data_IF_936998230009
#
_entry.id   IF_936998230009
#
_cell.length_a   1.000
_cell.length_b   1.000
_cell.length_c   1.000
_cell.angle_alpha   90.00
_cell.angle_beta   90.00
_cell.angle_gamma   90.00
#
_symmetry.space_group_name_H-M   'P 1'
#
loop_
_entity.id
_entity.type
_entity.pdbx_description
1 polymer ?
#
# COMPACT_ATOMS: atom_id res chain seq x y z
N UNK A 1 3.29 -7.36 -1.38
CA UNK A 1 4.33 -8.84 -0.90
C UNK A 1 2.88 -9.99 -0.91
N UNK A 2 1.62 -9.62 -0.53
CA UNK A 2 1.04 -10.82 -0.11
C UNK A 2 0.43 -11.67 -1.53
N UNK A 3 0.41 -11.42 -2.71
CA UNK A 3 -0.08 -11.78 -3.56
C UNK A 3 1.54 -13.35 -4.80
N UNK A 4 2.36 -12.75 -4.04
CA UNK A 4 3.39 -12.95 -4.30
C UNK A 4 3.72 -14.27 -3.66
N UNK A 5 3.79 -14.24 -2.24
CA UNK A 5 3.61 -15.32 -0.86
C UNK A 5 2.40 -16.34 -1.40
N UNK A 6 1.70 -16.05 -1.88
CA UNK A 6 0.13 -16.75 -2.69
C UNK A 6 0.85 -18.18 -3.71
N UNK A 7 1.35 -17.69 -4.57
CA UNK A 7 1.94 -17.96 -5.42
C UNK A 7 2.59 -18.77 -5.59
N UNK A 8 3.71 -18.64 -4.46
CA UNK A 8 5.11 -19.42 -3.91
C UNK A 8 4.39 -20.43 -2.96
N UNK A 9 3.64 -20.27 -2.30
CA UNK A 9 2.85 -21.44 -1.74
C UNK A 9 2.45 -22.17 -2.46
N UNK A 10 1.68 -21.69 -3.60
CA UNK A 10 0.76 -22.66 -4.52
C UNK A 10 1.69 -23.42 -5.16
N UNK A 11 2.88 -22.76 -5.59
CA UNK A 11 4.05 -23.79 -6.26
C UNK A 11 4.97 -24.68 -5.27
N UNK A 12 4.85 -24.76 -3.83
CA UNK A 12 5.32 -25.23 -2.76
C UNK A 12 4.63 -26.34 -2.50
N UNK A 13 3.17 -25.97 -2.73
CA UNK A 13 2.11 -27.43 -2.89
C UNK A 13 2.09 -28.44 -3.84
N UNK A 14 2.76 -27.93 -4.49
CA UNK A 14 3.15 -28.81 -6.40
C UNK A 14 4.13 -29.40 -6.31
N UNK A 15 5.46 -29.23 -5.25
CA UNK A 15 6.29 -30.12 -5.29
C UNK A 15 6.44 -31.09 -4.97
N UNK A 16 5.62 -31.56 -3.92
CA UNK A 16 5.50 -33.11 -3.48
C UNK A 16 5.42 -34.31 -5.01
N UNK A 17 4.62 -33.80 -5.85
CA UNK A 17 4.12 -34.42 -6.75
C UNK A 17 4.99 -34.23 -7.87
N UNK A 18 6.47 -33.62 -8.01
CA UNK A 18 7.22 -33.28 -9.10
C UNK A 18 8.09 -34.10 -8.09
N UNK A 19 8.71 -34.31 -7.17
CA UNK A 19 9.95 -35.30 -6.26
C UNK A 19 9.53 -36.38 -6.07
N UNK A 20 7.62 -37.09 -6.10
CA UNK A 20 7.54 -38.32 -5.90
C UNK A 20 7.79 -39.01 -7.84
N UNK A 21 7.40 -37.95 -8.53
CA UNK A 21 7.85 -38.70 -9.90
C UNK A 21 8.88 -39.05 -10.17
N UNK A 22 9.96 -37.97 -9.07
CA UNK A 22 11.80 -38.74 -9.52
C UNK A 22 11.81 -39.97 -8.34
N UNK A 23 11.06 -40.01 -7.42
CA UNK A 23 11.58 -41.24 -6.91
C UNK A 23 10.66 -42.73 -6.80
N UNK A 24 9.64 -42.74 -8.00
CA UNK A 24 8.27 -42.95 -8.15
C UNK A 24 8.86 -44.40 -8.17
N UNK A 25 10.25 -45.73 -8.60
CA UNK A 25 10.79 -46.36 -8.98
C UNK A 25 11.52 -46.97 -7.37
N UNK A 26 11.38 -45.54 -6.35
CA UNK A 26 12.76 -46.50 -5.23
C UNK A 26 11.19 -47.02 -4.02
N UNK A 27 11.71 -47.71 -3.42
CA UNK A 27 11.55 -48.61 -1.88
C UNK A 27 9.98 -47.89 -1.56
N UNK A 28 9.28 -48.49 -1.06
CA UNK A 28 8.06 -47.41 0.00
C UNK A 28 8.56 -46.32 1.12
N UNK A 29 9.40 -46.98 1.68
CA UNK A 29 10.06 -46.13 2.57
C UNK A 29 10.37 -44.99 2.36
N UNK A 30 10.66 -44.19 1.05
CA UNK A 30 11.30 -42.94 0.24
C UNK A 30 9.85 -42.15 0.47
N UNK A 31 8.61 -42.81 0.28
CA UNK A 31 7.42 -42.38 0.03
C UNK A 31 6.93 -41.99 1.34
N UNK A 32 6.77 -42.42 2.11
CA UNK A 32 6.65 -42.17 3.47
C UNK A 32 7.78 -41.03 4.13
N UNK A 33 8.92 -41.35 4.11
CA UNK A 33 9.67 -39.90 3.99
C UNK A 33 9.20 -38.79 3.77
N UNK A 34 9.22 -38.74 2.51
CA UNK A 34 8.93 -37.98 1.68
C UNK A 34 7.56 -37.12 2.61
N UNK A 35 6.39 -37.69 2.57
CA UNK A 35 5.07 -36.92 3.34
C UNK A 35 5.82 -36.49 4.77
N UNK A 36 6.15 -37.09 5.59
CA UNK A 36 7.20 -37.29 6.98
C UNK A 36 7.31 -35.77 6.85
N UNK A 37 8.82 -35.81 5.82
CA UNK A 37 9.68 -34.47 5.90
C UNK A 37 9.02 -33.35 5.30
N UNK A 38 8.07 -33.24 4.38
CA UNK A 38 7.48 -32.70 3.77
C UNK A 38 6.50 -31.66 4.32
N UNK A 39 5.80 -32.74 5.32
CA UNK A 39 4.38 -31.54 6.02
C UNK A 39 5.29 -31.37 7.28
N UNK A 40 6.41 -32.22 7.58
CA UNK A 40 6.55 -31.75 8.84
C UNK A 40 7.87 -30.53 9.23
N UNK A 41 8.76 -30.45 8.09
CA UNK A 41 9.24 -28.72 7.35
C UNK A 41 8.32 -28.04 6.85
N UNK A 42 7.56 -28.45 5.86
CA UNK A 42 6.54 -27.63 5.04
C UNK A 42 5.76 -26.53 6.18
N UNK A 43 5.18 -27.38 6.94
CA UNK A 43 3.94 -26.74 7.32
C UNK A 43 4.28 -25.48 8.01
N UNK A 44 5.25 -25.29 8.86
CA UNK A 44 6.35 -24.18 9.83
C UNK A 44 6.49 -22.86 8.39
N UNK A 45 6.67 -23.47 7.41
CA UNK A 45 7.15 -22.30 6.34
C UNK A 45 6.05 -22.11 5.40
N UNK A 46 4.95 -22.68 5.16
CA UNK A 46 3.91 -22.75 4.15
C UNK A 46 2.62 -22.93 4.87
N UNK A 47 2.52 -23.52 5.67
CA UNK A 47 0.84 -23.45 6.38
C UNK A 47 0.20 -24.83 5.42
N UNK A 48 -1.06 -23.87 5.51
CA UNK A 48 -2.01 -24.42 4.17
C UNK A 48 -1.71 -25.08 3.33
N UNK A 49 -0.56 -24.65 2.36
CA UNK A 49 -0.30 -24.75 1.13
C UNK A 49 0.45 -26.59 1.25
N UNK A 50 1.17 -26.24 2.96
CA UNK A 50 1.91 -28.05 3.19
C UNK A 50 0.87 -28.82 3.30
N UNK A 51 -0.06 -28.51 3.72
CA UNK A 51 -1.42 -29.52 3.87
C UNK A 51 -2.08 -29.69 2.70
N UNK A 52 -1.88 -28.75 1.43
CA UNK A 52 -2.91 -28.67 0.35
C UNK A 52 -1.79 -29.73 -0.33
N UNK A 53 -0.46 -29.74 -0.43
CA UNK A 53 0.60 -30.49 -0.98
C UNK A 53 0.02 -32.05 -0.83
N UNK A 54 -0.16 -32.44 0.61
CA UNK A 54 -0.20 -33.56 0.80
C UNK A 54 -1.72 -34.00 0.92
N UNK A 55 -2.63 -33.27 0.32
CA UNK A 55 -4.25 -33.39 -0.42
C UNK A 55 -3.26 -34.11 -1.76
N UNK A 56 -2.78 -33.13 -2.30
CA UNK A 56 -2.66 -33.60 -3.86
C UNK A 56 -1.54 -35.03 -4.03
N UNK A 57 -0.91 -35.35 -3.18
CA UNK A 57 -0.43 -36.32 -2.93
C UNK A 57 -1.31 -37.49 -2.33
N UNK A 58 -2.30 -37.19 -2.08
CA UNK A 58 -3.12 -38.49 -1.57
C UNK A 58 -3.75 -38.68 -2.42
N UNK A 59 -4.73 -37.47 -3.17
CA UNK A 59 -5.41 -37.64 -4.74
C UNK A 59 -4.66 -38.32 -5.69
N UNK A 60 -3.51 -38.28 -5.98
CA UNK A 60 -2.70 -39.39 -7.05
C UNK A 60 -2.71 -40.26 -6.66
N UNK A 61 -2.88 -41.04 -5.67
CA UNK A 61 -2.91 -42.23 -4.75
C UNK A 61 -4.10 -43.24 -4.90
N UNK A 62 -4.95 -42.49 -5.67
CA UNK A 62 -6.61 -42.75 -5.70
C UNK A 62 -6.40 -43.31 -6.82
N UNK A 63 -5.68 -42.38 -7.70
CA UNK A 63 -5.88 -42.74 -9.21
C UNK A 63 -4.44 -43.79 -9.60
N UNK A 64 -3.53 -44.07 -8.73
CA UNK A 64 -2.52 -45.22 -9.52
C UNK A 64 -3.37 -46.23 -9.57
N UNK A 65 -2.71 -47.03 -10.56
CA UNK A 65 -2.77 -48.14 -11.13
C UNK A 65 -2.24 -49.38 -10.57
N UNK A 66 -2.41 -50.55 -10.24
CA UNK A 66 -1.42 -51.41 -9.62
C UNK A 66 -1.29 -51.13 -8.31
N UNK A 67 -1.24 -50.54 -7.42
CA UNK A 67 -1.37 -50.67 -6.20
C UNK A 67 -2.24 -51.49 -5.26
N UNK A 68 -1.84 -52.77 -4.31
CA UNK A 68 -2.38 -53.51 -3.40
C UNK A 68 -3.36 -52.48 -2.57
N UNK A 69 -4.65 -52.59 -2.35
CA UNK A 69 -5.90 -52.20 -1.82
C UNK A 69 -5.14 -51.85 0.19
N UNK A 70 -4.73 -52.99 0.47
CA UNK A 70 -4.68 -52.80 1.68
C UNK A 70 -2.98 -52.11 1.40
N UNK A 71 -2.50 -51.55 0.65
CA UNK A 71 -1.38 -50.79 0.68
C UNK A 71 -1.92 -49.33 0.64
N UNK A 72 -2.51 -48.85 -0.23
CA UNK A 72 -3.35 -47.83 -0.70
C UNK A 72 -4.18 -47.30 0.61
N UNK A 73 -4.77 -48.01 1.24
CA UNK A 73 -5.27 -47.37 2.66
C UNK A 73 -4.34 -47.03 3.63
N UNK A 74 -3.25 -47.71 4.15
CA UNK A 74 -2.73 -47.85 5.03
C UNK A 74 -1.34 -46.16 4.55
N UNK A 75 -1.46 -46.16 3.16
CA UNK A 75 -0.47 -44.60 2.72
C UNK A 75 -1.63 -43.87 3.34
N UNK A 76 -2.89 -43.54 2.79
CA UNK A 76 -3.85 -42.60 2.58
C UNK A 76 -4.47 -42.47 4.38
N UNK A 77 -4.23 -43.71 5.20
CA UNK A 77 -4.66 -43.37 6.68
C UNK A 77 -3.00 -42.68 7.39
N UNK A 78 -1.99 -43.07 7.00
CA UNK A 78 -0.64 -42.16 7.25
C UNK A 78 -1.02 -41.11 6.75
N UNK A 79 -1.18 -40.30 5.81
CA UNK A 79 -1.16 -38.87 5.38
C UNK A 79 -2.44 -38.14 5.67
N UNK A 80 -3.50 -38.67 6.43
CA UNK A 80 -4.39 -38.48 6.93
C UNK A 80 -4.23 -37.77 8.19
N UNK A 81 -3.57 -38.67 8.92
CA UNK A 81 -2.90 -38.76 10.66
C UNK A 81 -2.23 -37.61 10.44
N UNK A 82 -1.23 -37.34 9.68
CA UNK A 82 -0.48 -36.72 9.76
C UNK A 82 -0.86 -35.14 8.89
N UNK A 83 -1.72 -34.83 8.67
CA UNK A 83 -2.75 -33.47 8.16
C UNK A 83 -3.02 -33.52 9.12
N UNK A 84 -3.86 -33.87 9.77
CA UNK A 84 -4.12 -33.69 11.26
C UNK A 84 -3.32 -33.53 12.74
N UNK A 85 -2.72 -33.99 12.80
CA UNK A 85 -1.66 -34.34 13.97
C UNK A 85 -0.10 -33.15 13.50
N UNK A 86 0.06 -33.06 12.46
CA UNK A 86 1.32 -32.19 12.38
C UNK A 86 1.02 -30.55 13.35
N UNK A 87 -0.32 -29.88 12.31
CA UNK A 87 -0.86 -28.67 12.90
C UNK A 87 -0.87 -28.77 14.60
N UNK A 88 -1.58 -29.98 14.99
CA UNK A 88 -1.89 -29.75 16.55
C UNK A 88 -0.41 -30.17 17.17
N UNK A 89 0.41 -31.07 17.28
CA UNK A 89 1.70 -31.01 17.55
C UNK A 89 2.31 -29.69 17.45
N UNK A 90 2.38 -28.97 16.24
CA UNK A 90 3.13 -27.53 16.41
C UNK A 90 2.66 -26.50 17.12
N UNK A 91 0.75 -26.32 17.58
CA UNK A 91 0.08 -25.44 18.33
C UNK A 91 0.58 -25.45 19.94
N UNK A 92 1.30 -26.79 19.83
CA UNK A 92 1.91 -26.83 21.47
C UNK A 92 3.50 -26.04 21.39
N UNK A 93 4.02 -25.54 20.25
CA UNK A 93 5.42 -24.97 20.39
C UNK A 93 5.36 -23.85 19.63
N UNK A 94 4.40 -23.29 18.98
CA UNK A 94 4.54 -21.92 18.14
C UNK A 94 3.24 -20.93 18.84
N UNK A 95 3.48 -20.28 19.99
CA UNK A 95 3.05 -19.18 20.52
C UNK A 95 2.17 -18.22 19.51
N UNK A 96 2.81 -17.72 18.39
CA UNK A 96 2.52 -17.44 17.67
C UNK A 96 1.28 -17.91 16.53
N UNK A 97 0.68 -19.03 16.51
CA UNK A 97 -0.55 -18.91 15.66
C UNK A 97 -1.52 -19.27 16.49
N UNK A 98 -2.74 -18.73 16.03
CA UNK A 98 -3.97 -19.02 16.70
C UNK A 98 -4.63 -20.63 16.47
N UNK A 99 -5.10 -20.74 17.66
CA UNK A 99 -5.35 -22.08 17.69
C UNK A 99 -6.59 -22.40 16.46
N UNK A 100 -7.17 -21.01 16.61
CA UNK A 100 -8.41 -21.07 15.44
C UNK A 100 -8.18 -21.36 14.14
N UNK A 101 -7.29 -20.43 13.91
CA UNK A 101 -6.65 -20.37 12.38
C UNK A 101 -5.42 -21.64 11.83
N UNK A 102 -5.62 -23.01 12.71
CA UNK A 102 -4.42 -23.74 12.80
C UNK A 102 -4.11 -24.26 11.32
N UNK A 103 -5.96 -24.62 10.75
CA UNK A 103 -5.68 -25.42 9.69
C UNK A 103 -5.60 -24.06 7.83
N UNK A 104 -5.88 -23.37 8.46
CA UNK A 104 -5.63 -22.26 7.51
C UNK A 104 -4.55 -21.14 7.18
N UNK A 105 -2.98 -21.62 8.85
CA UNK A 105 -2.38 -20.63 8.50
C UNK A 105 -1.75 -20.59 7.06
N UNK A 106 -1.15 -19.34 7.12
CA UNK A 106 -0.51 -19.07 6.07
C UNK A 106 -1.15 -18.77 4.69
N UNK A 107 -2.84 -18.55 4.80
CA UNK A 107 -3.95 -18.22 4.02
C UNK A 107 -3.87 -16.73 3.97
N UNK A 108 -3.77 -15.88 3.67
CA UNK A 108 -4.71 -14.53 3.48
C UNK A 108 -5.39 -14.37 4.74
N UNK A 109 -5.36 -13.49 5.71
CA UNK A 109 -6.17 -13.19 6.80
C UNK A 109 -7.70 -12.89 6.37
N UNK A 110 -9.12 -13.26 6.97
CA UNK A 110 -10.42 -13.12 5.85
C UNK A 110 -10.87 -12.74 7.34
N UNK A 111 -9.80 -11.89 8.38
CA UNK A 111 -10.78 -11.25 9.37
C UNK A 111 -11.16 -10.13 9.65
N UNK A 112 -11.83 -9.64 8.63
CA UNK A 112 -12.93 -8.67 8.25
C UNK A 112 -14.49 -8.96 8.26
N UNK A 113 -14.75 -8.99 8.89
CA UNK A 113 -16.67 -9.46 8.99
C UNK A 113 -16.72 -8.03 7.79
N UNK A 114 -17.33 -8.85 6.55
CA UNK A 114 -18.35 -8.51 5.79
C UNK A 114 -17.70 -8.54 4.38
N UNK A 115 -16.30 -9.13 3.90
CA UNK A 115 -15.89 -9.09 2.70
C UNK A 115 -15.76 -10.58 2.27
N UNK A 116 -17.05 -10.57 1.21
CA UNK A 116 -17.06 -11.98 0.40
C UNK A 116 -15.95 -12.39 0.37
N UNK A 117 -15.43 -13.87 0.41
CA UNK A 117 -14.55 -14.37 0.63
C UNK A 117 -13.69 -14.16 -0.46
N UNK A 118 -12.70 -13.19 -1.12
CA UNK A 118 -11.83 -12.91 -2.56
C UNK A 118 -11.47 -14.16 -3.03
N UNK A 119 -10.57 -15.17 -1.58
CA UNK A 119 -10.22 -16.10 -1.89
C UNK A 119 -10.67 -17.69 -2.49
N UNK A 120 -11.64 -17.63 -2.53
CA UNK A 120 -12.66 -18.89 -2.73
C UNK A 120 -12.04 -18.73 -4.26
N UNK A 121 -12.39 -18.10 -5.18
CA UNK A 121 -12.33 -18.34 -6.54
C UNK A 121 -10.84 -18.66 -6.65
N UNK A 122 -10.11 -17.86 -5.60
CA UNK A 122 -8.41 -18.33 -6.00
C UNK A 122 -8.11 -19.73 -5.48
N UNK A 123 -8.64 -20.33 -4.04
CA UNK A 123 -8.51 -21.76 -4.05
C UNK A 123 -8.79 -22.43 -4.54
N UNK A 124 -10.46 -22.30 -5.04
CA UNK A 124 -11.29 -22.98 -6.18
C UNK A 124 -10.40 -23.48 -7.74
N UNK A 125 -9.57 -22.39 -7.82
CA UNK A 125 -8.62 -22.32 -9.19
C UNK A 125 -7.41 -22.79 -8.72
N UNK A 126 -6.41 -23.19 -7.53
CA UNK A 126 -5.52 -23.81 -6.93
C UNK A 126 -5.71 -24.90 -7.14
N UNK A 127 -7.01 -25.09 -6.26
CA UNK A 127 -7.73 -26.88 -5.93
C UNK A 127 -7.69 -27.58 -7.45
N UNK A 128 -8.47 -26.91 -8.83
CA UNK A 128 -8.36 -27.47 -9.57
C UNK A 128 -7.22 -27.77 -10.96
N UNK A 129 -6.72 -26.34 -10.68
CA UNK A 129 -5.31 -26.74 -11.37
C UNK A 129 -4.60 -28.08 -10.83
N UNK A 130 -4.21 -27.87 -9.76
CA UNK A 130 -3.64 -29.24 -8.78
C UNK A 130 -3.98 -30.36 -9.01
N UNK A 131 -5.63 -30.43 -9.30
CA UNK A 131 -5.54 -31.48 -9.10
C UNK A 131 -5.32 -32.36 -11.08
N UNK A 132 -5.45 -31.22 -11.66
CA UNK A 132 -5.45 -31.47 -13.17
C UNK A 132 -3.99 -32.20 -13.23
N UNK A 133 -3.13 -31.25 -12.80
CA UNK A 133 -1.64 -31.52 -12.79
C UNK A 133 -1.67 -33.10 -11.85
N UNK A 134 -1.81 -33.59 -11.12
CA UNK A 134 -2.41 -34.97 -10.71
C UNK A 134 -2.92 -35.54 -12.02
N UNK A 135 -3.25 -35.26 -12.35
CA UNK A 135 -4.35 -35.95 -13.26
C UNK A 135 -3.29 -36.38 -14.45
N UNK A 136 -2.74 -35.03 -15.08
CA UNK A 136 -1.91 -34.99 -16.19
C UNK A 136 -0.34 -35.37 -15.36
N UNK A 137 -0.03 -36.11 -14.48
CA UNK A 137 1.11 -37.55 -14.15
C UNK A 137 0.88 -38.44 -14.40
N UNK A 138 -0.40 -38.80 -15.45
CA UNK A 138 -0.48 -40.19 -15.76
C UNK A 138 -0.06 -40.38 -17.51
N UNK A 139 0.53 -41.83 -17.54
CA UNK A 139 0.61 -41.54 -19.07
C UNK A 139 -0.60 -40.83 -19.97
N UNK A 140 0.05 -40.75 -21.17
CA UNK A 140 -1.61 -40.10 -21.66
C UNK A 140 -2.38 -40.99 -22.37
N UNK A 141 -1.84 -42.45 -22.68
CA UNK A 141 -2.93 -43.66 -22.71
C UNK A 141 -3.84 -43.81 -22.02
N UNK A 142 -3.70 -43.55 -20.69
CA UNK A 142 -4.64 -43.81 -19.40
C UNK A 142 -5.86 -42.45 -19.06
N UNK A 143 -5.35 -41.69 -20.09
CA UNK A 143 -6.23 -40.49 -19.46
C UNK A 143 -7.73 -40.30 -20.74
N UNK A 144 -8.75 -40.67 -19.77
CA UNK A 144 -10.37 -40.85 -20.13
C UNK A 144 -10.71 -39.37 -20.89
N UNK A 145 -10.67 -39.26 -22.31
CA UNK A 145 -11.12 -37.83 -22.79
C UNK A 145 -12.12 -37.30 -21.82
N UNK A 146 -13.30 -37.51 -21.63
CA UNK A 146 -14.11 -37.24 -20.93
C UNK A 146 -13.35 -36.85 -19.27
N UNK A 147 -13.08 -37.68 -18.89
CA UNK A 147 -12.14 -36.83 -17.48
C UNK A 147 -11.42 -35.84 -17.88
N UNK A 148 -10.69 -35.84 -18.23
CA UNK A 148 -9.22 -34.98 -18.95
C UNK A 148 -10.11 -33.62 -19.34
N UNK A 149 -11.17 -33.92 -20.81
CA UNK A 149 -12.37 -32.49 -20.51
C UNK A 149 -12.88 -31.99 -20.08
N UNK A 150 -13.65 -32.75 -18.66
CA UNK A 150 -13.86 -32.40 -17.66
C UNK A 150 -13.49 -31.41 -16.81
N UNK A 151 -11.78 -31.94 -16.03
CA UNK A 151 -10.69 -31.39 -16.04
C UNK A 151 -10.49 -29.88 -16.05
N UNK A 152 -10.83 -30.33 -17.47
CA UNK A 152 -9.94 -28.79 -18.20
C UNK A 152 -10.92 -27.34 -18.10
N UNK A 153 -12.16 -28.10 -18.30
CA UNK A 153 -13.58 -26.95 -18.30
C UNK A 153 -13.79 -26.60 -16.81
N UNK A 154 -13.59 -27.12 -15.64
CA UNK A 154 -13.24 -26.85 -14.01
C UNK A 154 -12.09 -26.23 -14.23
N UNK A 155 -10.72 -26.43 -14.93
CA UNK A 155 -9.58 -25.24 -14.94
C UNK A 155 -10.35 -23.84 -15.38
N UNK A 156 -10.28 -24.03 -16.65
CA UNK A 156 -11.25 -22.83 -17.47
C UNK A 156 -12.37 -21.76 -16.55
N UNK A 157 -12.93 -23.01 -16.15
CA UNK A 157 -14.46 -21.88 -15.28
C UNK A 157 -13.40 -21.08 -13.59
N UNK A 158 -12.79 -22.33 -13.38
CA UNK A 158 -12.14 -21.08 -12.05
C UNK A 158 -10.98 -19.97 -12.35
N UNK A 159 -10.43 -20.18 -13.35
CA UNK A 159 -9.84 -19.24 -13.95
C UNK A 159 -10.43 -17.92 -14.22
N UNK A 160 -11.75 -17.98 -15.25
CA UNK A 160 -12.84 -17.29 -15.89
C UNK A 160 -13.28 -16.78 -14.09
N UNK A 161 -13.69 -17.78 -12.79
CA UNK A 161 -13.68 -16.54 -11.84
C UNK A 161 -12.89 -16.19 -11.41
N UNK A 162 -11.45 -16.20 -11.23
CA UNK A 162 -9.92 -15.40 -10.93
C UNK A 162 -10.42 -14.02 -11.81
N UNK A 163 -10.67 -14.27 -12.83
CA UNK A 163 -10.30 -12.73 -13.99
C UNK A 163 -11.67 -12.30 -13.33
N UNK A 164 -12.70 -12.79 -13.15
CA UNK A 164 -14.12 -11.96 -12.97
C UNK A 164 -13.69 -11.45 -11.42
N UNK A 165 -13.20 -12.09 -10.62
CA UNK A 165 -13.26 -11.45 -9.26
C UNK A 165 -12.48 -10.59 -8.79
N UNK A 166 -11.33 -11.03 -9.25
CA UNK A 166 -9.79 -10.09 -9.35
C UNK A 166 -9.98 -8.82 -9.21
N UNK A 167 -9.69 -7.72 -8.16
CA UNK A 167 -9.66 -6.66 -8.44
C UNK A 167 -9.02 -5.51 -9.84
N UNK A 168 -9.85 -5.01 -10.03
CA UNK A 168 -9.35 -3.61 -11.69
C UNK A 168 -9.09 -2.91 -10.84
N UNK A 169 -9.23 -2.39 -9.74
CA UNK A 169 -8.92 -0.93 -9.22
C UNK A 169 -8.01 0.13 -9.98
N UNK A 170 -7.48 0.52 -11.30
CA UNK A 170 -6.06 1.11 -11.32
C UNK A 170 -5.92 2.17 -10.29
N UNK A 171 -6.58 2.67 -9.35
CA UNK A 171 -6.11 3.26 -8.48
C UNK A 171 -5.18 2.85 -7.49
N UNK A 172 -5.57 1.32 -7.02
CA UNK A 172 -5.07 0.70 -6.25
C UNK A 172 -3.88 0.24 -7.10
N UNK A 173 -4.03 -0.60 -8.27
CA UNK A 173 -2.68 -0.96 -8.90
C UNK A 173 -1.22 0.07 -8.91
N UNK A 174 -1.96 1.36 -8.93
CA UNK A 174 -1.54 2.62 -9.04
C UNK A 174 -0.42 3.12 -7.45
N UNK A 175 -1.19 2.71 -6.38
CA UNK A 175 -0.88 2.79 -5.23
C UNK A 175 0.26 2.08 -5.04
N UNK A 176 0.07 0.55 -5.16
CA UNK A 176 1.05 -0.45 -4.82
C UNK A 176 1.99 -0.24 -5.90
N UNK A 177 2.38 0.35 -7.08
CA UNK A 177 3.49 1.03 -7.70
C UNK A 177 3.87 2.18 -7.01
N UNK A 178 3.77 3.30 -6.45
CA UNK A 178 3.71 4.80 -5.89
C UNK A 178 4.26 3.91 -4.25
N UNK A 179 3.89 2.81 -4.05
CA UNK A 179 4.26 2.60 -2.57
C UNK A 179 6.02 1.83 -2.50
N UNK A 180 5.91 0.69 -3.50
CA UNK A 180 7.26 0.64 -3.89
C UNK A 180 8.27 1.69 -4.69
N UNK A 181 7.87 2.49 -5.15
CA UNK A 181 8.62 3.84 -5.56
C UNK A 181 9.20 4.45 -4.21
N UNK A 182 8.32 4.66 -3.16
CA UNK A 182 8.50 5.47 -1.77
C UNK A 182 9.45 4.54 -1.18
N UNK A 183 9.20 3.36 -1.34
CA UNK A 183 10.14 2.54 -0.36
C UNK A 183 11.83 2.34 -0.94
N UNK A 184 11.79 2.48 -2.00
CA UNK A 184 13.14 3.64 -2.91
C UNK A 184 13.47 4.60 -2.77
N UNK A 185 13.20 5.25 -2.44
CA UNK A 185 13.16 6.79 -2.46
C UNK A 185 13.49 7.82 -3.37
N UNK A 186 12.24 7.11 -4.59
CA UNK A 186 12.05 7.46 -5.88
C UNK A 186 11.39 8.11 -6.14
N UNK A 187 10.96 9.79 -5.89
CA UNK A 187 10.12 10.60 -6.10
C UNK A 187 9.24 10.98 -7.42
N UNK A 188 10.55 10.95 -7.94
CA UNK A 188 9.98 11.49 -9.60
C UNK A 188 9.48 10.62 -10.36
N UNK A 189 9.04 8.74 -10.16
CA UNK A 189 8.84 7.92 -10.18
C UNK A 189 7.20 7.88 -9.69
N UNK A 190 7.34 8.44 -8.56
CA UNK A 190 5.91 8.84 -7.72
C UNK A 190 5.33 9.43 -8.63
N UNK A 191 5.62 10.30 -9.10
CA UNK A 191 5.03 11.63 -9.87
C UNK A 191 4.77 11.47 -11.25
N UNK A 192 5.62 10.37 -11.81
CA UNK A 192 5.26 9.59 -13.12
C UNK A 192 4.01 8.88 -13.22
N UNK A 193 4.18 7.91 -11.86
CA UNK A 193 3.08 7.23 -12.27
C UNK A 193 2.02 7.76 -11.53
N UNK A 194 1.97 8.76 -10.82
CA UNK A 194 0.54 9.65 -10.32
C UNK A 194 -0.05 9.94 -11.59
N UNK A 195 0.78 10.80 -12.82
CA UNK A 195 0.44 11.33 -13.91
C UNK A 195 0.25 10.42 -15.07
N UNK A 196 0.57 8.92 -14.86
CA UNK A 196 -0.05 8.22 -15.85
C UNK A 196 -1.25 7.89 -15.64
N UNK A 197 -1.77 7.80 -14.48
CA UNK A 197 -3.12 7.32 -14.21
C UNK A 197 -4.22 8.33 -14.92
N UNK A 198 -5.37 7.87 -15.37
CA UNK A 198 -6.15 8.31 -16.21
C UNK A 198 -7.17 8.21 -15.55
N UNK A 199 -7.61 7.80 -14.11
CA UNK A 199 -8.55 7.58 -13.51
C UNK A 199 -8.62 8.59 -12.49
N UNK A 200 -9.95 9.06 -12.18
CA UNK A 200 -10.13 10.16 -10.88
C UNK A 200 -9.26 9.25 -9.42
N UNK A 201 -8.02 10.41 -8.96
CA UNK A 201 -7.57 9.32 -7.93
C UNK A 201 -7.72 9.71 -6.75
N UNK A 202 -7.82 8.69 -5.73
CA UNK A 202 -8.25 8.78 -4.99
C UNK A 202 -7.44 9.61 -4.10
N UNK A 203 -7.87 9.91 -2.62
CA UNK A 203 -6.98 10.88 -1.55
C UNK A 203 -5.61 10.13 -1.22
N UNK A 204 -5.55 8.79 -1.15
CA UNK A 204 -4.07 7.88 -1.00
C UNK A 204 -3.32 8.90 -2.00
N UNK A 205 -3.71 8.50 -3.16
CA UNK A 205 -2.74 8.39 -4.22
C UNK A 205 -2.53 10.34 -4.12
N UNK A 206 -3.55 11.28 -4.16
CA UNK A 206 -3.26 12.80 -3.62
C UNK A 206 -2.51 13.10 -3.00
N UNK A 207 -2.22 12.34 -1.64
CA UNK A 207 -1.13 12.53 -0.65
C UNK A 207 -0.18 12.03 -1.02
N UNK A 208 0.07 10.65 -1.46
CA UNK A 208 1.19 10.32 -2.22
C UNK A 208 1.93 11.14 -3.13
N UNK A 209 1.21 11.75 -4.22
CA UNK A 209 1.99 12.77 -5.08
C UNK A 209 1.99 13.94 -4.42
N UNK A 210 1.65 14.85 -3.60
CA UNK A 210 1.30 15.93 -2.72
C UNK A 210 2.80 16.08 -2.22
N UNK A 211 2.94 14.49 -0.93
CA UNK A 211 4.42 14.35 -0.66
C UNK A 211 5.92 14.44 -1.87
N UNK A 212 5.31 13.76 -2.82
CA UNK A 212 6.29 14.04 -3.71
C UNK A 212 6.59 15.31 -4.44
N UNK A 213 5.50 15.86 -4.32
CA UNK A 213 5.61 17.12 -4.75
C UNK A 213 6.42 18.15 -3.64
N UNK A 214 6.44 17.86 -2.43
CA UNK A 214 7.32 18.71 -1.84
C UNK A 214 8.74 18.67 -1.49
N UNK A 215 9.19 16.53 -1.89
CA UNK A 215 10.01 16.29 -1.45
C UNK A 215 10.91 17.14 -3.16
N UNK A 216 10.41 17.66 -3.77
CA UNK A 216 10.78 17.90 -5.32
C UNK A 216 10.74 20.05 -5.05
N UNK A 217 10.23 20.20 -3.51
CA UNK A 217 10.20 21.53 -3.86
C UNK A 217 9.67 21.93 -4.52
N UNK A 218 8.12 21.56 -4.80
CA UNK A 218 7.18 22.14 -6.20
C UNK A 218 5.81 21.97 -5.55
N UNK A 219 5.44 22.20 -4.21
CA UNK A 219 4.37 21.41 -3.69
C UNK A 219 3.09 22.46 -4.36
N UNK A 220 3.20 24.01 -3.44
CA UNK A 220 2.61 24.78 -3.67
C UNK A 220 2.69 25.52 -4.86
N UNK A 221 3.94 25.31 -6.11
CA UNK A 221 4.22 25.76 -7.16
C UNK A 221 3.21 24.71 -8.50
N UNK A 222 2.75 23.39 -8.13
CA UNK A 222 2.34 22.63 -8.89
C UNK A 222 1.11 21.98 -8.53
N UNK A 223 0.77 21.83 -7.61
CA UNK A 223 -0.18 21.17 -6.82
C UNK A 223 -1.45 20.95 -7.64
N UNK A 224 -1.81 22.06 -7.70
CA UNK A 224 -3.03 21.78 -8.49
C UNK A 224 -2.97 21.49 -10.25
N UNK A 225 -1.77 21.33 -10.73
CA UNK A 225 -1.53 20.34 -12.12
C UNK A 225 -1.99 19.23 -12.22
N UNK A 226 -2.28 18.58 -11.46
CA UNK A 226 -2.78 17.29 -10.56
C UNK A 226 -4.43 17.17 -10.28
N UNK A 227 -5.07 16.23 -10.64
CA UNK A 227 -6.53 15.95 -10.04
C UNK A 227 -6.21 15.49 -8.46
N UNK A 228 -7.12 16.37 -8.40
CA UNK A 228 -7.57 16.66 -6.81
C UNK A 228 -8.92 15.83 -6.27
N UNK A 229 -8.90 14.60 -7.17
CA UNK A 229 -9.89 13.57 -6.99
C UNK A 229 -10.30 13.05 -5.69
N UNK A 230 -10.99 12.48 -5.40
CA UNK A 230 -11.86 12.00 -4.09
C UNK A 230 -12.91 10.76 -4.48
N UNK A 231 -12.00 9.63 -5.24
CA UNK A 231 -12.84 8.68 -5.63
C UNK A 231 -12.87 7.57 -4.37
N UNK A 232 -14.07 7.28 -3.97
CA UNK A 232 -13.99 5.95 -3.07
C UNK A 232 -13.39 4.81 -3.23
N UNK A 233 -12.73 4.24 -2.23
CA UNK A 233 -11.70 3.27 -1.88
C UNK A 233 -12.97 1.92 -2.73
N UNK A 234 -12.33 1.23 -3.67
CA UNK A 234 -12.55 0.04 -4.40
C UNK A 234 -12.82 -1.06 -3.22
N UNK A 235 -13.55 -1.31 -2.27
CA UNK A 235 -13.62 -2.23 -1.24
C UNK A 235 -14.88 -2.10 -0.29
N UNK A 236 -15.14 -3.59 -0.12
CA UNK A 236 -16.46 -3.61 0.53
C UNK A 236 -16.14 -3.69 2.07
N UNK A 237 -14.86 -3.75 2.43
CA UNK A 237 -14.05 -3.91 3.26
C UNK A 237 -14.00 -2.47 4.24
N UNK A 238 -15.22 -2.49 5.58
CA UNK A 238 -14.79 -0.97 6.35
C UNK A 238 -13.64 -0.32 6.61
N UNK A 239 -12.95 -1.59 7.22
CA UNK A 239 -11.53 -1.52 7.78
C UNK A 239 -10.42 -1.25 6.77
N UNK A 240 -10.44 -1.57 5.29
CA UNK A 240 -9.67 -0.98 4.50
C UNK A 240 -10.06 -0.04 4.03
N UNK A 241 -9.70 1.46 5.31
CA UNK A 241 -9.43 2.76 5.06
C UNK A 241 -8.13 3.32 4.65
N UNK A 242 -8.16 4.78 4.49
CA UNK A 242 -7.04 5.34 3.86
C UNK A 242 -6.42 5.42 5.18
N UNK A 243 -6.78 5.42 6.33
CA UNK A 243 -5.28 5.69 7.10
C UNK A 243 -4.81 4.35 7.32
N UNK A 244 -5.45 3.28 7.51
CA UNK A 244 -4.76 2.23 7.93
C UNK A 244 -4.02 1.73 6.38
N UNK A 245 -3.83 2.10 5.40
CA UNK A 245 -3.12 1.99 3.77
C UNK A 245 -1.80 2.89 4.38
N UNK A 246 -2.25 4.41 3.99
CA UNK A 246 -0.99 5.08 3.75
C UNK A 246 -0.75 6.00 5.32
N UNK A 247 -1.13 5.71 6.25
CA UNK A 247 -0.65 6.30 7.38
C UNK A 247 0.70 5.74 7.74
N UNK A 248 1.06 4.34 7.79
CA UNK A 248 2.73 3.84 8.07
C UNK A 248 3.76 4.54 7.16
N UNK A 249 3.50 5.02 6.25
CA UNK A 249 4.08 5.51 5.36
C UNK A 249 4.34 6.92 5.13
N UNK A 250 3.13 7.34 5.35
CA UNK A 250 3.26 8.92 5.16
C UNK A 250 3.55 10.15 6.20
N UNK A 251 2.99 9.19 7.62
CA UNK A 251 3.32 9.74 8.80
C UNK A 251 4.91 9.84 8.80
N UNK A 252 5.97 9.12 8.66
CA UNK A 252 6.88 8.94 8.40
C UNK A 252 7.43 10.68 8.31
N UNK A 253 7.50 10.90 6.64
CA UNK A 253 7.97 11.73 5.94
C UNK A 253 7.23 13.10 5.77
N UNK A 254 5.97 13.23 7.17
CA UNK A 254 5.57 14.10 7.30
C UNK A 254 6.08 14.41 8.87
N UNK A 255 7.25 13.88 9.22
CA UNK A 255 7.64 13.92 10.22
C UNK A 255 6.98 13.99 11.80
N UNK A 256 5.77 13.07 11.75
CA UNK A 256 5.34 12.43 12.56
C UNK A 256 5.33 11.05 12.95
N UNK A 257 7.06 10.71 12.93
CA UNK A 257 7.77 9.35 13.16
C UNK A 257 7.08 8.78 14.67
N UNK A 258 6.11 9.37 15.53
CA UNK A 258 5.82 8.27 16.36
C UNK A 258 4.36 8.17 16.07
N UNK A 259 3.33 8.69 15.52
CA UNK A 259 2.33 7.84 14.55
C UNK A 259 2.74 6.80 13.60
N UNK A 260 4.27 6.95 13.08
CA UNK A 260 4.45 6.24 11.67
C UNK A 260 5.01 4.61 12.90
N UNK A 261 5.47 4.83 13.98
CA UNK A 261 6.15 3.78 14.69
C UNK A 261 5.10 2.98 15.34
N UNK A 262 3.80 3.70 16.20
CA UNK A 262 2.50 3.62 15.71
C UNK A 262 1.80 2.26 15.13
N UNK A 263 1.48 3.02 13.81
CA UNK A 263 0.77 2.01 12.92
C UNK A 263 1.14 1.14 12.46
N UNK A 264 2.50 1.43 12.10
CA UNK A 264 3.31 -0.01 11.92
C UNK A 264 3.48 -1.17 13.12
N UNK A 265 3.30 -0.51 14.22
CA UNK A 265 3.30 -1.60 15.31
C UNK A 265 2.03 -2.48 15.06
N UNK A 266 0.97 -1.38 15.20
CA UNK A 266 -0.12 -1.87 15.23
C UNK A 266 -0.46 -2.95 14.33
N UNK A 267 -0.29 -2.54 12.96
CA UNK A 267 -0.41 -3.79 11.98
C UNK A 267 0.72 -5.09 11.82
N UNK A 268 1.75 -4.68 12.52
CA UNK A 268 2.77 -5.81 13.06
C UNK A 268 2.17 -6.75 13.95
N UNK A 269 1.57 -6.54 15.04
CA UNK A 269 0.99 -6.90 16.10
C UNK A 269 -0.67 -7.93 15.16
N UNK A 270 -1.33 -6.89 14.62
CA UNK A 270 -2.62 -7.22 13.32
C UNK A 270 -1.93 -8.67 12.52
N UNK A 271 -1.25 -8.21 11.38
CA UNK A 271 -0.93 -9.46 10.86
C UNK A 271 0.52 -9.65 10.64
N UNK A 272 1.35 -9.49 11.39
CA UNK A 272 2.36 -10.16 11.63
C UNK A 272 3.56 -9.56 11.47
N UNK A 273 4.49 -9.34 11.79
CA UNK A 273 5.91 -8.53 11.55
C UNK A 273 6.00 -8.89 9.97
N UNK A 274 6.07 -7.72 9.03
CA UNK A 274 6.76 -7.90 7.75
C UNK A 274 7.82 -6.98 7.18
N UNK A 275 8.99 -6.69 6.77
CA UNK A 275 9.57 -6.27 6.19
C UNK A 275 9.22 -4.67 6.25
N UNK A 276 8.11 -4.17 5.76
CA UNK A 276 7.83 -2.73 5.58
C UNK A 276 7.62 -2.35 6.98
N UNK A 277 6.95 -3.26 7.64
CA UNK A 277 6.85 -2.72 9.12
C UNK A 277 8.10 -2.04 10.06
N UNK A 278 8.81 -3.23 9.92
CA UNK A 278 10.23 -3.22 10.36
C UNK A 278 11.13 -1.89 9.74
N UNK A 279 10.86 -1.80 8.70
CA UNK A 279 11.76 -0.30 7.87
C UNK A 279 11.73 0.39 8.53
N UNK A 280 9.88 0.56 8.68
CA UNK A 280 9.73 2.10 8.88
C UNK A 280 9.81 1.86 10.60
N UNK A 281 9.56 1.08 11.40
CA UNK A 281 9.47 0.93 12.86
C UNK A 281 11.18 1.50 13.16
N UNK A 282 12.29 1.09 11.77
CA UNK A 282 13.75 0.85 11.98
C UNK A 282 14.11 2.85 11.97
N UNK A 283 13.62 3.28 11.07
CA UNK A 283 13.90 4.66 10.81
C UNK A 283 13.27 5.50 11.95
N UNK A 284 12.14 5.32 12.34
CA UNK A 284 11.17 6.03 13.39
C UNK A 284 12.42 6.22 14.64
N UNK A 285 12.85 4.64 14.94
CA UNK A 285 13.79 4.54 16.41
C UNK A 285 15.35 5.15 16.18
N UNK A 286 16.03 5.34 14.82
CA UNK A 286 16.71 5.94 14.20
C UNK A 286 16.23 7.61 14.36
N UNK A 287 15.38 8.04 14.42
CA UNK A 287 15.09 9.63 14.07
C UNK A 287 15.17 9.81 15.72
N UNK A 288 14.38 8.65 16.56
CA UNK A 288 13.94 9.17 17.82
C UNK A 288 15.25 8.88 19.08
N UNK A 289 16.30 8.34 18.71
CA UNK A 289 17.53 8.38 19.30
C UNK A 289 17.47 6.61 20.13
N UNK A 290 16.04 6.60 19.68
CA UNK A 290 15.99 4.85 20.68
C UNK A 290 17.09 3.39 20.21
N UNK A 291 18.42 3.67 20.30
CA UNK A 291 18.76 2.60 20.37
C UNK A 291 18.64 1.51 20.40
N UNK A 292 18.54 1.08 21.41
CA UNK A 292 17.75 -0.63 21.78
C UNK A 292 17.17 -1.52 20.55
N UNK A 293 16.27 0.16 20.07
CA UNK A 293 14.98 -0.91 19.54
C UNK A 293 15.22 -0.83 18.15
N UNK A 294 16.32 0.47 17.52
CA UNK A 294 16.74 0.33 16.03
C UNK A 294 17.75 -0.71 15.77
N UNK A 295 18.28 -1.08 17.59
CA UNK A 295 19.25 -2.17 17.19
C UNK A 295 18.81 -3.65 17.12
N UNK A 296 17.62 -3.41 17.98
CA UNK A 296 16.17 -5.16 17.61
C UNK A 296 15.75 -5.10 16.34
N UNK A 297 15.73 -3.71 15.65
CA UNK A 297 14.47 -4.09 13.99
C UNK A 297 15.78 -4.39 13.26
N UNK A 298 17.08 -3.58 13.00
CA UNK A 298 17.81 -4.14 12.31
C UNK A 298 18.71 -5.34 12.54
N UNK A 299 19.07 -5.59 13.78
CA UNK A 299 18.95 -7.38 13.76
C UNK A 299 18.23 -8.07 13.06
N UNK A 300 17.18 -8.20 13.05
CA UNK A 300 16.04 -9.22 12.83
C UNK A 300 15.81 -9.10 11.10
N UNK A 301 15.94 -7.50 10.41
CA UNK A 301 16.54 -7.39 9.21
C UNK A 301 17.69 -7.88 8.82
N UNK A 302 18.62 -7.63 9.48
CA UNK A 302 19.44 -8.14 8.40
C UNK A 302 20.15 -9.74 8.64
N UNK A 303 18.93 -10.70 9.20
CA UNK A 303 18.74 -11.84 8.91
C UNK A 303 18.13 -12.54 7.60
N UNK A 304 17.47 -11.24 7.27
CA UNK A 304 16.83 -11.78 5.81
C UNK A 304 17.97 -11.45 4.69
N UNK A 305 17.01 -12.28 3.49
CA UNK A 305 18.37 -12.20 2.29
C UNK A 305 18.43 -10.92 1.45
N UNK A 306 17.23 -10.43 1.87
CA UNK A 306 17.48 -9.04 0.42
C UNK A 306 17.82 -7.58 1.64
N UNK A 307 17.51 -7.62 2.81
CA UNK A 307 17.71 -6.57 3.51
C UNK A 307 18.49 -6.00 4.53
N UNK A 308 19.76 -7.04 4.18
CA UNK A 308 20.87 -7.42 5.47
C UNK A 308 21.71 -5.88 5.04
N UNK A 309 22.23 -5.50 3.97
CA UNK A 309 22.78 -4.39 3.63
C UNK A 309 22.46 -2.89 4.11
N UNK A 310 20.70 -3.02 3.51
CA UNK A 310 19.59 -1.78 3.97
C UNK A 310 19.94 -1.78 5.76
N UNK A 311 19.62 -2.75 6.57
CA UNK A 311 19.68 -2.39 7.71
C UNK A 311 20.82 -2.22 8.45
N UNK A 312 21.76 -2.44 7.78
CA UNK A 312 23.65 -2.08 8.30
C UNK A 312 23.64 -1.00 8.14
N UNK A 313 23.35 -0.17 6.88
CA UNK A 313 23.06 1.16 6.33
C UNK A 313 22.86 1.64 6.87
N UNK A 314 21.58 1.54 7.24
CA UNK A 314 20.56 2.50 8.41
C UNK A 314 21.04 2.91 9.79
N UNK A 315 21.49 1.69 10.28
CA UNK A 315 22.55 1.71 11.47
C UNK A 315 23.37 2.92 11.60
N UNK A 316 24.26 3.20 10.60
CA UNK A 316 25.17 3.97 10.69
C UNK A 316 24.65 5.74 10.72
N UNK A 317 23.36 6.11 10.57
CA UNK A 317 23.00 7.19 10.91
C UNK A 317 22.59 7.40 12.61
N UNK A 318 21.91 6.00 12.97
CA UNK A 318 22.03 6.33 14.19
C UNK A 318 23.18 6.70 15.22
N UNK A 319 24.76 5.94 14.92
CA UNK A 319 25.93 6.37 15.90
C UNK A 319 26.38 7.88 14.72
N UNK A 320 26.03 8.29 13.70
CA UNK A 320 26.58 9.47 13.17
C UNK A 320 25.05 10.79 12.88
N UNK A 321 24.89 11.53 14.13
CA UNK A 321 23.72 12.84 13.67
C UNK A 321 24.46 13.76 12.92
N UNK A 322 25.23 13.89 12.60
CA UNK A 322 25.34 15.18 11.88
C UNK A 322 25.27 14.19 10.44
N UNK A 323 25.82 13.55 10.04
CA UNK A 323 26.15 12.45 8.63
C UNK A 323 23.96 11.90 8.41
N UNK A 324 23.28 11.86 9.30
CA UNK A 324 21.92 11.85 9.47
C UNK A 324 21.02 13.24 8.94
N UNK A 325 21.48 14.25 9.50
CA UNK A 325 21.05 15.92 8.67
C UNK A 325 21.27 15.76 7.55
N UNK A 326 22.70 15.35 7.03
CA UNK A 326 23.33 15.28 5.57
C UNK A 326 22.53 14.13 4.86
N UNK A 327 22.24 13.41 4.77
CA UNK A 327 21.05 12.51 4.65
C UNK A 327 19.96 13.17 4.06
N UNK A 328 19.72 12.49 2.12
CA UNK A 328 18.52 13.29 1.48
C UNK A 328 17.00 12.70 2.29
N UNK A 329 16.95 11.89 3.16
CA UNK A 329 15.38 11.21 3.76
C UNK A 329 15.82 11.56 5.22
N UNK A 330 16.35 12.15 5.93
CA UNK A 330 16.26 12.43 7.11
C UNK A 330 16.38 13.82 7.48
N UNK A 331 16.70 14.51 6.33
CA UNK A 331 17.43 15.78 6.40
C UNK A 331 15.93 16.44 6.65
N UNK A 332 15.22 16.20 5.40
CA UNK A 332 13.46 16.34 5.00
C UNK A 332 12.79 16.10 6.46
N UNK A 333 12.75 15.04 6.85
CA UNK A 333 11.88 14.49 8.14
C UNK A 333 12.81 15.58 9.18
N UNK A 334 13.44 15.71 9.35
CA UNK A 334 13.84 16.49 10.58
C UNK A 334 13.53 17.82 10.43
N UNK A 335 14.02 18.72 8.88
CA UNK A 335 12.90 19.85 9.07
C UNK A 335 11.88 19.74 9.40
N UNK A 336 10.64 18.88 9.03
CA UNK A 336 9.25 18.62 9.31
C UNK A 336 8.64 18.65 11.26
N UNK A 337 9.73 18.47 11.99
CA UNK A 337 9.37 18.07 13.22
C UNK A 337 9.76 19.35 13.79
N UNK A 338 9.89 20.66 13.53
CA UNK A 338 9.57 22.10 14.16
C UNK A 338 8.73 22.29 14.98
N UNK A 339 7.93 20.93 15.73
CA UNK A 339 6.46 21.04 16.28
C UNK A 339 6.52 20.53 17.06
N UNK A 340 5.77 20.55 18.31
CA UNK A 340 6.12 19.79 20.10
C UNK A 340 5.32 18.33 19.21
N UNK A 341 5.69 17.12 19.91
CA UNK A 341 5.17 16.06 19.86
C UNK A 341 3.62 16.01 20.60
N UNK A 342 2.90 16.06 19.67
CA UNK A 342 1.80 15.97 20.90
C UNK A 342 0.94 14.14 20.03
N UNK A 343 0.28 13.70 20.84
CA UNK A 343 -0.01 12.06 20.81
C UNK A 343 -1.53 12.39 20.98
N UNK A 344 -1.98 13.21 20.35
CA UNK A 344 -3.47 14.27 20.70
C UNK A 344 -4.52 13.60 20.13
N UNK A 345 -4.49 13.02 18.21
CA UNK A 345 -6.05 12.27 18.53
C UNK A 345 -5.26 11.10 17.63
N UNK A 346 -6.29 9.97 17.80
CA UNK A 346 -6.41 9.29 17.27
C UNK A 346 -6.87 9.70 15.39
N UNK A 347 -5.78 9.01 14.43
CA UNK A 347 -5.83 10.05 13.40
C UNK A 347 -7.05 9.12 12.71
N UNK A 348 -8.62 9.09 13.07
CA UNK A 348 -9.67 8.59 12.31
C UNK A 348 -9.89 8.59 10.89
N UNK A 349 -9.79 10.13 10.71
CA UNK A 349 -9.18 10.75 8.84
C UNK A 349 -8.15 10.96 9.00
N UNK A 350 -6.80 10.66 8.48
CA UNK A 350 -5.59 10.82 8.36
C UNK A 350 -5.20 12.05 7.81
N UNK A 351 -6.05 12.01 6.37
CA UNK A 351 -5.92 13.16 5.81
C UNK A 351 -6.45 14.52 6.31
N UNK A 352 -7.38 15.02 6.87
CA UNK A 352 -7.94 15.71 7.51
C UNK A 352 -6.75 16.20 8.82
N UNK A 353 -6.97 14.95 9.69
CA UNK A 353 -6.28 15.81 10.30
C UNK A 353 -4.57 16.11 10.58
N UNK A 354 -3.95 15.73 9.19
CA UNK A 354 -2.68 15.89 8.70
C UNK A 354 -3.06 17.75 8.07
N UNK A 355 -3.57 18.07 7.64
CA UNK A 355 -4.03 19.40 7.36
C UNK A 355 -4.18 20.39 8.71
N UNK A 356 -4.85 20.04 9.44
CA UNK A 356 -5.64 20.36 10.98
C UNK A 356 -4.35 20.50 11.48
N UNK A 357 -3.30 20.09 11.21
CA UNK A 357 -1.98 19.72 12.34
C UNK A 357 -1.08 20.78 11.80
N UNK A 358 -0.94 21.19 9.98
CA UNK A 358 0.01 22.05 9.16
C UNK A 358 -0.74 23.41 9.55
N UNK A 359 -1.98 23.24 9.41
CA UNK A 359 -2.51 24.54 9.80
C UNK A 359 -2.18 25.22 11.20
N UNK A 360 -2.41 24.81 12.07
CA UNK A 360 -2.29 25.20 13.52
C UNK A 360 -0.53 25.52 14.09
N UNK A 361 0.73 25.22 13.00
CA UNK A 361 1.81 25.38 13.20
C UNK A 361 2.14 26.62 12.84
N UNK A 362 3.08 27.10 13.40
CA UNK A 362 4.12 28.08 13.33
C UNK A 362 5.18 28.25 12.50
N UNK A 363 5.06 28.23 11.11
CA UNK A 363 6.41 27.41 10.52
C UNK A 363 7.47 28.30 10.65
N UNK A 364 8.63 28.10 11.33
CA UNK A 364 10.09 28.56 10.99
C UNK A 364 11.00 28.17 9.76
N UNK A 365 10.49 27.48 8.92
CA UNK A 365 11.20 27.22 7.76
C UNK A 365 9.84 26.89 6.23
N UNK A 366 10.79 27.10 5.63
CA UNK A 366 10.12 27.07 4.27
C UNK A 366 9.02 25.53 3.80
N UNK A 367 9.91 25.12 4.45
CA UNK A 367 9.73 23.25 4.24
C UNK A 367 8.37 23.32 5.51
N UNK A 368 8.05 23.88 6.22
CA UNK A 368 6.54 23.49 7.13
C UNK A 368 5.77 24.50 6.86
N UNK A 369 6.52 25.74 6.25
CA UNK A 369 5.17 26.67 5.36
C UNK A 369 4.83 26.21 4.32
N UNK A 370 4.99 25.22 3.44
CA UNK A 370 4.65 25.00 2.17
C UNK A 370 3.54 23.85 2.75
N UNK A 371 4.04 22.56 3.42
CA UNK A 371 2.48 21.82 4.20
C UNK A 371 1.63 22.85 4.80
N UNK A 372 1.99 23.84 5.69
CA UNK A 372 0.74 24.58 5.53
C UNK A 372 -0.13 25.67 4.76
N UNK A 373 0.80 26.13 3.55
CA UNK A 373 -0.48 27.03 3.18
C UNK A 373 -0.79 26.01 1.97
N UNK A 374 -0.21 24.72 1.63
CA UNK A 374 -0.79 23.70 1.07
C UNK A 374 -1.99 23.04 1.66
N UNK A 375 -2.41 22.69 2.83
CA UNK A 375 -3.18 22.50 3.35
C UNK A 375 -4.63 23.46 3.53
N UNK A 376 -4.15 24.60 3.99
CA UNK A 376 -4.66 25.91 4.21
C UNK A 376 -5.74 25.62 2.50
N UNK A 377 -5.42 25.76 1.02
CA UNK A 377 -5.31 25.86 0.02
C UNK A 377 -6.38 24.92 -0.31
N UNK A 378 -5.67 23.58 0.10
CA UNK A 378 -6.68 22.03 -0.09
C UNK A 378 -8.15 21.95 0.58
N UNK A 379 -7.84 22.55 2.20
CA UNK A 379 -9.06 22.99 2.62
C UNK A 379 -9.88 23.92 2.23
N UNK A 380 -9.48 24.86 1.77
CA UNK A 380 -10.28 25.94 1.28
C UNK A 380 -10.20 27.28 3.06
N UNK A 381 -9.69 27.06 4.07
CA UNK A 381 -9.46 27.70 5.17
C UNK A 381 -8.96 28.94 5.05
N UNK A 382 -9.30 29.39 4.23
CA UNK A 382 -8.95 31.06 3.48
C UNK A 382 -9.10 32.30 4.84
N UNK A 383 -9.43 31.96 6.13
CA UNK A 383 -9.76 32.57 7.27
C UNK A 383 -7.99 32.39 7.82
N UNK A 384 -7.23 31.51 7.38
CA UNK A 384 -5.61 31.57 7.46
C UNK A 384 -5.02 31.93 7.04
N UNK A 385 -5.32 32.50 5.31
CA UNK A 385 -4.45 31.76 4.48
C UNK A 385 -3.48 33.65 4.54
N UNK A 386 -4.35 34.80 4.52
CA UNK A 386 -3.14 35.94 4.48
C UNK A 386 -2.02 35.76 5.72
N UNK A 387 -2.50 35.41 7.30
CA UNK A 387 -1.83 35.22 7.84
C UNK A 387 0.11 34.14 7.52
N UNK A 388 -0.60 33.43 6.61
CA UNK A 388 0.62 32.12 6.10
C UNK A 388 1.45 33.26 5.02
N UNK A 389 0.03 33.95 4.31
CA UNK A 389 1.13 34.61 2.78
C UNK A 389 1.76 35.71 3.29
N UNK A 390 1.41 36.75 4.41
CA UNK A 390 2.51 37.92 4.95
C UNK A 390 3.59 37.57 5.42
N UNK A 391 3.37 35.85 5.96
CA UNK A 391 4.92 35.23 6.78
C UNK A 391 5.61 34.86 5.35
N UNK A 392 5.25 34.66 4.15
CA UNK A 392 6.63 34.54 2.91
C UNK A 392 6.91 35.62 2.64
N UNK A 393 6.36 36.54 2.56
CA UNK A 393 7.01 38.12 2.32
C UNK A 393 8.03 38.78 3.64
N UNK A 394 7.42 38.55 4.92
CA UNK A 394 8.39 39.17 5.74
C UNK A 394 9.32 38.12 5.68
N UNK A 395 9.60 36.99 5.71
CA UNK A 395 10.74 35.63 5.77
C UNK A 395 11.56 35.96 4.50
N UNK A 396 10.99 36.59 3.42
CA UNK A 396 11.75 36.52 2.04
C UNK A 396 11.60 35.44 0.89
N UNK A 397 10.77 34.55 1.41
CA UNK A 397 10.46 33.07 1.22
C UNK A 397 10.02 33.36 -0.67
N UNK A 398 10.32 32.32 -1.58
CA UNK A 398 10.08 32.78 -2.57
C UNK A 398 8.08 32.28 -2.99
N UNK A 399 7.64 33.22 -3.66
CA UNK A 399 6.44 33.28 -3.13
C UNK A 399 5.60 32.09 -4.16
N UNK A 400 5.10 30.74 -4.00
CA UNK A 400 4.73 29.62 -5.21
C UNK A 400 3.29 30.70 -5.80
N UNK A 401 3.55 29.73 -7.37
CA UNK A 401 2.02 30.04 -8.28
C UNK A 401 0.85 30.02 -7.10
N UNK A 402 0.35 28.94 -6.77
CA UNK A 402 -1.05 28.74 -6.55
C UNK A 402 -0.67 29.64 -5.19
N UNK A 403 -0.07 30.12 -4.77
CA UNK A 403 -0.31 30.83 -3.32
C UNK A 403 -0.26 32.69 -4.44
N UNK A 404 0.22 33.10 -4.82
CA UNK A 404 0.18 34.50 -5.56
C UNK A 404 -1.42 34.32 -6.51
N UNK A 405 -2.15 32.93 -6.99
CA UNK A 405 -2.75 32.78 -7.65
C UNK A 405 -3.98 32.97 -6.73
N UNK A 406 -4.12 32.51 -5.22
CA UNK A 406 -5.08 32.15 -4.23
C UNK A 406 -5.20 33.81 -3.54
N UNK A 407 -3.87 34.19 -3.23
CA UNK A 407 -3.74 35.62 -3.41
C UNK A 407 -4.79 36.75 -3.66
N UNK A 408 -4.79 36.46 -5.12
CA UNK A 408 -5.48 37.20 -6.17
C UNK A 408 -7.13 36.68 -6.08
N UNK A 409 -7.20 36.04 -5.93
CA UNK A 409 -9.25 34.94 -5.50
C UNK A 409 -9.50 35.79 -4.39
N UNK A 410 -8.65 35.45 -3.53
CA UNK A 410 -9.42 35.99 -1.77
C UNK A 410 -9.26 37.00 -2.26
N UNK A 411 -8.38 37.78 -2.15
CA UNK A 411 -8.15 39.56 -2.32
C UNK A 411 -9.40 40.38 -3.33
N UNK A 412 -9.61 39.20 -4.11
CA UNK A 412 -10.82 39.89 -5.60
C UNK A 412 -12.77 39.53 -4.40
N UNK A 413 -12.45 38.58 -3.94
CA UNK A 413 -13.67 38.39 -3.12
C UNK A 413 -13.41 39.05 -1.88
N UNK A 414 -12.59 39.12 -0.84
CA UNK A 414 -12.51 40.02 -0.10
C UNK A 414 -12.70 41.43 0.27
N UNK A 415 -12.89 41.67 -1.30
CA UNK A 415 -12.41 43.54 -1.62
C UNK A 415 -11.17 44.28 -0.56
N UNK A 416 -10.09 43.64 -0.72
CA UNK A 416 -8.71 44.07 -0.16
C UNK A 416 -8.37 44.99 -1.10
N UNK A 417 -7.28 45.69 -0.69
CA UNK A 417 -6.66 47.22 -1.40
C UNK A 417 -5.50 46.09 -1.00
N UNK A 418 -5.14 45.35 -2.83
CA UNK A 418 -4.02 44.73 -3.20
C UNK A 418 -2.97 44.86 -3.94
N UNK A 419 -2.72 46.71 -4.42
CA UNK A 419 -1.35 47.19 -4.80
C UNK A 419 -0.26 46.89 -4.71
N UNK A 420 -0.48 47.13 -2.64
CA UNK A 420 1.14 47.32 -2.32
C UNK A 420 1.59 45.63 -1.76
N UNK A 421 0.58 44.61 -2.86
CA UNK A 421 1.34 43.28 -2.69
C UNK A 421 1.38 42.79 -4.12
N UNK A 422 0.73 43.77 -4.98
CA UNK A 422 0.48 42.98 -6.49
C UNK A 422 2.22 43.57 -7.11
N UNK A 423 2.85 43.90 -6.76
CA UNK A 423 4.87 43.94 -6.93
C UNK A 423 5.43 42.65 -6.57
N UNK A 424 4.45 42.06 -5.99
CA UNK A 424 5.71 41.09 -5.59
C UNK A 424 5.47 39.74 -6.44
N UNK A 425 3.87 39.57 -7.33
CA UNK A 425 3.38 38.82 -8.41
C UNK A 425 3.97 38.93 -9.25
N UNK A 426 4.30 37.78 -10.34
CA UNK A 426 4.27 37.46 -11.82
C UNK A 426 3.27 38.29 -12.38
N UNK A 427 3.44 39.08 -13.60
CA UNK A 427 2.52 39.90 -14.42
C UNK A 427 1.91 38.77 -15.56
N UNK A 428 2.59 37.53 -15.58
CA UNK A 428 1.63 37.10 -16.41
C UNK A 428 0.17 35.74 -15.48
N UNK A 429 0.82 35.84 -14.13
CA UNK A 429 -0.65 35.45 -13.01
C UNK A 429 -1.14 36.58 -12.69
N UNK A 430 -1.27 37.68 -13.04
CA UNK A 430 -2.24 38.97 -12.59
C UNK A 430 -2.84 38.67 -13.95
N UNK A 431 -2.79 38.77 -15.09
CA UNK A 431 -2.82 38.56 -16.39
C UNK A 431 -4.14 37.67 -16.81
N UNK A 432 -3.23 36.23 -16.09
CA UNK A 432 -3.85 34.95 -16.52
C UNK A 432 -5.43 34.91 -15.25
N UNK A 433 -5.26 35.44 -14.42
CA UNK A 433 -6.21 36.02 -13.22
C UNK A 433 -7.56 36.98 -14.00
N UNK A 434 -7.41 37.93 -14.57
CA UNK A 434 -8.02 39.01 -15.24
C UNK A 434 -9.31 38.38 -16.91
N UNK A 435 -8.30 37.47 -17.25
CA UNK A 435 -8.42 36.43 -18.23
C UNK A 435 -10.11 36.02 -17.75
N UNK A 436 -9.19 34.76 -16.56
CA UNK A 436 -10.34 34.08 -16.00
C UNK A 436 -11.59 34.88 -15.31
N UNK A 437 -11.62 35.75 -14.65
CA UNK A 437 -12.91 36.34 -14.44
C UNK A 437 -13.58 37.09 -15.81
N UNK A 438 -12.60 37.45 -16.52
CA UNK A 438 -13.90 37.91 -17.85
C UNK A 438 -14.25 36.42 -18.49
N UNK A 439 -13.44 35.49 -18.83
CA UNK A 439 -14.16 34.09 -18.79
C UNK A 439 -15.31 33.72 -18.27
N UNK A 440 -14.98 33.76 -16.91
CA UNK A 440 -16.07 33.74 -15.66
C UNK A 440 -17.55 34.35 -15.74
N UNK A 441 -17.25 35.49 -16.28
CA UNK A 441 -18.83 36.17 -16.49
C UNK A 441 -19.09 35.72 -17.63
N UNK A 442 -18.72 35.83 -18.80
CA UNK A 442 -18.81 34.96 -19.99
C UNK A 442 -19.99 33.79 -19.93
N UNK A 443 -19.74 33.18 -19.07
CA UNK A 443 -20.43 32.05 -18.94
C UNK A 443 -21.37 32.02 -17.77
N UNK A 444 -21.82 33.05 -17.09
CA UNK A 444 -22.45 33.15 -15.84
C UNK A 444 -24.00 32.71 -16.12
N UNK A 445 -24.34 32.96 -17.22
CA UNK A 445 -25.49 32.60 -17.88
C UNK A 445 -25.78 30.78 -17.66
N UNK A 446 -24.79 29.90 -17.52
CA UNK A 446 -24.85 28.77 -18.04
C UNK A 446 -24.61 28.27 -16.77
N UNK A 447 -25.21 26.36 -16.18
CA UNK A 447 -25.14 25.91 -15.48
C UNK A 447 -24.05 25.56 -15.05
N UNK A 448 -23.18 25.73 -13.49
CA UNK A 448 -22.10 25.44 -13.24
C UNK A 448 -21.11 24.39 -13.72
N UNK A 449 -21.99 23.16 -14.12
CA UNK A 449 -21.52 21.99 -14.62
C UNK A 449 -20.95 22.44 -15.93
N UNK A 450 -21.49 22.91 -17.10
CA UNK A 450 -20.59 23.77 -17.83
C UNK A 450 -19.96 24.53 -18.24
N UNK A 451 -20.09 25.60 -17.29
CA UNK A 451 -18.89 26.62 -17.03
C UNK A 451 -17.82 26.02 -16.38
N UNK A 452 -17.85 24.69 -15.21
CA UNK A 452 -16.82 24.41 -15.34
C UNK A 452 -16.01 23.02 -16.23
N UNK A 453 -16.66 22.42 -17.66
CA UNK A 453 -16.14 22.01 -18.47
C UNK A 453 -15.47 22.76 -19.66
N UNK A 454 -16.08 24.00 -19.66
CA UNK A 454 -15.81 24.88 -20.28
C UNK A 454 -14.43 25.79 -19.92
N UNK A 455 -14.41 26.01 -19.12
CA UNK A 455 -13.03 26.77 -18.25
C UNK A 455 -11.65 25.80 -17.88
N UNK A 456 -12.61 23.98 -18.10
CA UNK A 456 -11.38 23.87 -17.39
C UNK A 456 -9.86 23.40 -18.16
N UNK A 457 -10.24 23.56 -19.52
CA UNK A 457 -9.00 23.15 -20.69
C UNK A 457 -8.21 24.84 -20.59
N UNK A 458 -8.57 25.63 -19.82
CA UNK A 458 -7.41 26.98 -19.96
C UNK A 458 -7.61 26.91 -18.46
N UNK A 459 -8.10 26.86 -17.57
CA UNK A 459 -7.62 26.80 -15.89
C UNK A 459 -8.08 26.20 -14.88
N UNK A 460 -8.02 24.31 -15.58
CA UNK A 460 -8.39 23.31 -15.00
C UNK A 460 -6.91 23.11 -13.48
N UNK A 461 -6.15 23.93 -13.59
CA UNK A 461 -4.78 23.46 -13.65
C UNK A 461 -3.86 24.62 -12.19
N UNK A 462 -5.46 25.67 -12.09
CA UNK A 462 -5.12 27.04 -10.97
C UNK A 462 -5.96 26.61 -9.95
N UNK A 463 -5.63 27.31 -8.93
CA UNK A 463 -6.35 27.87 -7.54
C UNK A 463 -7.75 28.21 -7.62
N UNK A 464 -7.94 29.16 -8.39
CA UNK A 464 -9.46 29.55 -8.53
C UNK A 464 -10.26 28.25 -9.27
N UNK A 465 -9.89 27.59 -10.16
CA UNK A 465 -10.59 26.48 -10.60
C UNK A 465 -10.89 25.91 -9.32
N UNK A 466 -10.08 25.40 -8.71
CA UNK A 466 -9.77 24.60 -7.62
C UNK A 466 -10.85 24.98 -6.75
N UNK A 467 -10.92 26.20 -6.40
CA UNK A 467 -11.88 26.94 -5.49
C UNK A 467 -13.58 26.60 -5.57
N UNK A 468 -13.79 27.20 -7.06
CA UNK A 468 -14.84 27.58 -8.01
C UNK A 468 -15.97 26.00 -8.11
N UNK A 469 -14.89 24.82 -8.15
CA UNK A 469 -15.29 24.26 -9.65
C UNK A 469 -15.26 23.04 -8.70
N UNK A 470 -13.62 22.83 -8.38
CA UNK A 470 -13.98 21.37 -7.23
C UNK A 470 -15.01 21.07 -6.45
N UNK A 471 -15.27 19.88 -6.05
CA UNK A 471 -15.98 19.64 -4.70
C UNK A 471 -15.05 19.52 -3.68
N UNK A 472 -16.14 20.20 -2.58
CA UNK A 472 -15.33 19.77 -1.37
C UNK A 472 -14.47 18.30 -1.26
N UNK A 473 -13.64 18.02 -0.88
CA UNK A 473 -13.09 16.40 -0.22
C UNK A 473 -13.96 16.20 0.59
N UNK A 474 -14.27 14.67 0.50
CA UNK A 474 -15.53 14.68 1.80
C UNK A 474 -14.28 14.14 3.28
N UNK A 475 -14.78 14.73 3.85
CA UNK A 475 -13.95 14.58 5.12
C UNK A 475 -14.05 13.23 6.04
N UNK A 476 -15.26 12.14 5.46
CA UNK A 476 -15.48 11.40 5.65
C UNK A 476 -16.05 9.65 4.96
#
# INVERSE_FOLDING_TARGET
DVFYSQMLGFLFAILPLAVRKIIAERPKVWHYGLKLLYIVVGYPMAGFYALLGIIFLLIQLLFLPGLKSKTRLVFISTGLVLLLSVPWIYSFFYTNINPVFLYAYGLPVDDFYGSDSMYLPLLSAWLSFGVFLVFLSKPLKELKTLAFSGLFALLLLSMAAVWTFTNKDKNFETQLAIENAISQDDWDKVLRLAKANKEDPDRILVMYRNLALWKNKSLCQTMFRYPQGDAPLQTTNKFVNQTRIAAQTLTLYYGMVNYCYRWNMENAVSFGFSVHNLKYMLRASILNREEALAQKYAHVLSKTLFYKQWARDELYYLNNPRKMREHPVYADILALRGFNNSFAADLEVMESAVHEHFMSLNPNSLSLMEWKMSSILTTRAVHLFWNAFFKYLDSNWALPLHVQEAALMIGHVEERDMPKVLQHFEPAVVNRYQEFTRAMGSFEHLAQADQARLLKKGYGNTTWYYFYYTPRFRTN
#
